data_IF_540676889909
#
_entry.id   IF_540676889909
#
_cell.length_a   1.000
_cell.length_b   1.000
_cell.length_c   1.000
_cell.angle_alpha   90.00
_cell.angle_beta   90.00
_cell.angle_gamma   90.00
#
_symmetry.space_group_name_H-M   'P 1'
#
loop_
_entity.id
_entity.type
_entity.pdbx_description
1 polymer ?
#
# COMPACT_ATOMS: atom_id res chain seq x y z
N UNK A 1 -18.06 -1.55 11.51
CA UNK A 1 -17.24 -1.88 11.96
C UNK A 1 -15.44 -1.44 11.46
N UNK A 2 -14.92 -0.57 12.11
CA UNK A 2 -13.89 -0.18 11.03
C UNK A 2 -12.96 -1.07 10.47
N UNK A 3 -11.84 -0.71 9.84
CA UNK A 3 -11.05 -1.90 8.87
C UNK A 3 -10.12 -1.69 9.72
N UNK A 4 -9.57 -0.02 9.92
CA UNK A 4 -8.45 0.10 10.35
C UNK A 4 -9.05 0.99 11.81
N UNK A 5 -8.29 1.50 12.94
CA UNK A 5 -8.90 2.15 13.98
C UNK A 5 -7.37 2.46 15.00
N UNK A 6 -6.80 3.56 14.71
CA UNK A 6 -6.07 4.55 15.35
C UNK A 6 -6.34 5.45 16.37
N UNK A 7 -5.99 5.06 17.90
CA UNK A 7 -6.00 5.90 19.19
C UNK A 7 -4.93 6.32 19.83
N UNK A 8 -5.09 7.83 19.87
CA UNK A 8 -3.53 8.04 20.25
C UNK A 8 -2.43 7.55 20.46
N UNK A 9 -2.26 7.56 18.79
CA UNK A 9 -0.58 6.60 18.17
C UNK A 9 0.40 7.46 18.53
N UNK A 10 1.65 7.11 19.13
CA UNK A 10 2.81 8.00 19.12
C UNK A 10 3.48 6.94 18.56
N UNK A 11 4.63 7.30 17.62
CA UNK A 11 5.95 6.94 17.12
C UNK A 11 6.89 7.89 16.57
N UNK A 12 8.24 7.16 17.27
CA UNK A 12 9.57 7.38 17.28
C UNK A 12 10.18 7.60 15.74
N UNK A 13 11.00 7.76 15.93
CA UNK A 13 12.16 7.73 14.74
C UNK A 13 12.99 8.27 15.57
N UNK A 14 14.47 7.82 15.73
CA UNK A 14 15.62 8.53 15.77
C UNK A 14 15.38 9.40 17.14
N UNK A 15 15.32 8.74 18.34
CA UNK A 15 14.06 9.52 19.01
C UNK A 15 13.77 10.50 19.33
N UNK A 16 12.96 11.03 18.23
CA UNK A 16 11.61 11.67 18.10
C UNK A 16 10.54 11.56 17.94
N UNK A 17 9.54 12.31 18.52
CA UNK A 17 8.16 12.02 17.96
C UNK A 17 7.79 12.53 16.45
N UNK A 18 7.96 11.57 15.44
CA UNK A 18 7.68 11.99 14.16
C UNK A 18 5.88 11.57 14.14
N UNK A 19 5.01 10.68 14.79
CA UNK A 19 3.82 10.73 14.84
C UNK A 19 3.21 10.85 16.47
N UNK A 20 2.59 11.52 16.79
CA UNK A 20 2.35 12.20 17.98
C UNK A 20 0.63 11.78 18.03
N UNK A 21 0.11 11.53 19.22
CA UNK A 21 -1.44 11.43 19.29
C UNK A 21 -2.24 11.65 18.56
N UNK A 22 -1.85 10.58 17.28
CA UNK A 22 -2.61 10.42 16.43
C UNK A 22 -4.09 9.67 16.09
N UNK A 23 -5.50 10.01 15.91
CA UNK A 23 -6.23 9.14 16.30
C UNK A 23 -7.37 8.79 15.04
N UNK A 24 -7.46 8.27 14.34
CA UNK A 24 -8.33 8.14 13.44
C UNK A 24 -8.97 6.83 12.94
N UNK A 25 -9.87 6.64 12.33
CA UNK A 25 -10.55 5.49 12.05
C UNK A 25 -10.92 5.34 10.32
N UNK A 26 -10.60 3.69 9.40
CA UNK A 26 -10.89 4.07 8.25
C UNK A 26 -12.51 2.64 7.94
N UNK A 27 -13.52 3.49 7.50
CA UNK A 27 -14.45 2.51 7.41
C UNK A 27 -14.36 1.52 5.91
N UNK A 28 -14.96 0.88 5.66
CA UNK A 28 -15.35 -0.22 4.73
C UNK A 28 -14.79 1.27 3.01
N UNK A 29 -14.37 0.13 2.30
CA UNK A 29 -14.71 1.24 1.26
C UNK A 29 -14.05 2.64 0.86
N UNK A 30 -13.91 3.22 2.47
CA UNK A 30 -13.27 4.38 2.70
C UNK A 30 -11.64 5.37 2.09
N UNK A 31 -12.05 5.89 1.48
CA UNK A 31 -10.32 6.20 1.08
C UNK A 31 -9.68 7.51 1.94
N UNK A 32 -8.58 7.40 2.54
CA UNK A 32 -8.21 8.07 3.73
C UNK A 32 -6.87 8.82 3.07
N UNK A 33 -6.53 10.28 2.89
CA UNK A 33 -5.52 10.50 2.41
C UNK A 33 -4.45 10.84 3.60
N UNK A 34 -3.33 10.75 4.15
CA UNK A 34 -2.40 11.67 4.48
C UNK A 34 -1.55 12.58 3.93
N UNK A 35 -1.90 14.07 4.40
CA UNK A 35 -1.11 14.72 3.75
C UNK A 35 0.18 15.29 4.74
N UNK A 36 0.59 16.46 4.24
CA UNK A 36 1.89 16.88 5.16
C UNK A 36 3.39 17.04 4.06
N UNK A 37 3.94 17.85 5.06
CA UNK A 37 5.44 18.54 4.66
C UNK A 37 5.86 16.74 4.25
N UNK A 38 7.21 16.79 3.24
CA UNK A 38 7.78 15.60 3.06
C UNK A 38 8.50 15.41 4.55
N UNK A 39 8.85 14.54 5.20
CA UNK A 39 9.71 14.05 6.33
C UNK A 39 8.67 13.82 7.44
N UNK A 40 7.05 14.53 7.02
CA UNK A 40 6.61 14.39 8.53
C UNK A 40 6.40 13.19 9.07
N UNK A 41 6.54 12.02 8.47
CA UNK A 41 6.40 10.64 9.08
C UNK A 41 5.57 9.66 8.71
N UNK A 42 4.88 10.05 7.25
CA UNK A 42 4.04 9.30 6.35
C UNK A 42 4.32 7.86 5.97
N UNK A 43 5.29 7.56 5.96
CA UNK A 43 5.90 6.63 5.08
C UNK A 43 6.25 5.41 6.99
N UNK A 44 6.43 6.06 7.48
CA UNK A 44 6.47 5.91 9.58
C UNK A 44 5.36 5.53 9.75
N UNK A 45 4.13 6.27 9.55
CA UNK A 45 2.59 5.70 10.05
C UNK A 45 2.42 4.35 9.28
N UNK A 46 2.35 4.52 7.76
CA UNK A 46 2.22 3.44 7.01
C UNK A 46 3.50 2.03 7.48
N UNK A 47 4.54 2.15 7.29
CA UNK A 47 5.35 0.96 8.22
C UNK A 47 4.82 0.54 9.28
N UNK A 48 4.39 1.14 10.34
CA UNK A 48 4.03 0.81 11.79
C UNK A 48 2.31 0.52 11.68
N UNK A 49 1.81 0.53 10.77
CA UNK A 49 0.26 -0.29 10.48
C UNK A 49 0.56 -1.71 10.28
N UNK A 50 2.00 -2.15 9.66
CA UNK A 50 2.45 -3.56 9.31
C UNK A 50 3.25 -3.79 10.53
N UNK A 51 3.87 -2.98 11.38
CA UNK A 51 4.46 -3.97 12.44
C UNK A 51 5.76 -3.72 12.25
N UNK A 52 6.73 -3.11 11.32
CA UNK A 52 7.83 -3.17 10.74
C UNK A 52 8.37 -1.79 11.55
N UNK A 53 7.53 -1.02 12.28
CA UNK A 53 8.20 -0.01 13.32
C UNK A 53 7.79 0.07 14.42
N UNK A 54 8.02 -0.47 15.94
CA UNK A 54 7.33 0.11 16.88
C UNK A 54 6.66 0.72 17.29
N UNK A 55 5.80 1.11 17.78
CA UNK A 55 4.64 2.14 18.48
C UNK A 55 5.39 2.40 19.57
N UNK A 56 5.38 3.57 20.44
CA UNK A 56 5.79 3.94 21.41
C UNK A 56 4.45 4.01 22.23
N UNK A 57 3.19 4.84 22.05
CA UNK A 57 1.72 4.38 22.96
C UNK A 57 0.48 4.15 21.74
N UNK A 58 -0.46 4.70 22.69
CA UNK A 58 -1.60 4.26 21.90
C UNK A 58 -2.00 2.88 21.24
N UNK A 59 -2.84 2.56 20.65
CA UNK A 59 -3.80 1.25 19.93
C UNK A 59 -4.06 1.32 18.57
N UNK A 60 -3.40 0.39 17.77
CA UNK A 60 -3.70 -0.19 16.44
C UNK A 60 -4.69 -1.20 16.97
N UNK A 61 -5.81 -1.11 15.78
CA UNK A 61 -6.60 -2.36 15.51
C UNK A 61 -6.76 -2.49 14.16
N UNK A 62 -6.36 -3.68 13.58
CA UNK A 62 -6.57 -4.06 12.42
C UNK A 62 -7.69 -4.84 12.15
N UNK A 63 -8.73 -4.87 11.53
CA UNK A 63 -10.44 -5.53 11.02
C UNK A 63 -10.37 -6.18 12.63
N UNK A 64 -10.85 -5.02 13.97
CA UNK A 64 -10.94 -5.33 14.80
C UNK A 64 -10.32 -5.91 15.92
N UNK A 65 -9.06 -6.68 15.64
CA UNK A 65 -7.95 -7.07 16.06
C UNK A 65 -6.91 -5.95 16.75
N UNK A 66 -6.53 -6.36 18.05
CA UNK A 66 -5.47 -5.27 18.66
C UNK A 66 -4.34 -5.56 18.34
N UNK A 67 -3.33 -4.68 17.78
CA UNK A 67 -1.88 -4.97 17.36
C UNK A 67 -0.99 -3.90 17.90
N UNK A 68 -0.03 -4.65 18.63
CA UNK A 68 0.72 -3.97 19.49
C UNK A 68 2.73 -4.49 19.20
N UNK A 69 2.23 -5.46 18.95
CA UNK A 69 3.86 -6.02 18.46
C UNK A 69 3.67 -6.25 17.24
N UNK A 70 5.01 -6.61 16.43
CA UNK A 70 5.17 -7.15 15.39
C UNK A 70 4.50 -8.45 15.13
N UNK A 71 4.51 -9.57 15.91
CA UNK A 71 3.72 -10.97 15.57
C UNK A 71 2.10 -10.87 15.88
N UNK A 72 1.79 -9.63 16.00
CA UNK A 72 0.53 -9.24 16.04
C UNK A 72 -0.12 -8.96 14.94
N UNK A 73 0.88 -8.68 14.04
CA UNK A 73 0.66 -7.76 12.52
C UNK A 73 0.71 -8.87 11.61
N UNK A 74 1.08 -10.09 11.92
CA UNK A 74 1.94 -11.42 10.72
C UNK A 74 0.66 -12.10 10.21
N UNK A 75 -0.64 -11.99 11.12
CA UNK A 75 -1.63 -12.37 10.69
C UNK A 75 -2.99 -11.98 9.54
N UNK A 76 -2.11 -10.54 9.48
CA UNK A 76 -2.84 -9.61 8.78
C UNK A 76 -1.40 -9.24 6.99
N UNK A 77 -0.46 -10.22 7.08
CA UNK A 77 0.10 -10.38 6.23
C UNK A 77 -0.28 -10.45 5.15
N UNK A 78 -0.48 -9.86 3.68
CA UNK A 78 -1.06 -9.91 2.60
C UNK A 78 -2.52 -9.84 2.36
N UNK A 79 -3.35 -9.46 3.96
CA UNK A 79 -4.57 -9.02 3.84
C UNK A 79 -4.52 -7.46 3.85
N UNK A 80 -3.54 -6.70 4.40
CA UNK A 80 -2.78 -5.36 4.03
C UNK A 80 -1.98 -5.43 3.20
N UNK A 81 -2.47 -4.67 1.69
CA UNK A 81 -1.39 -4.78 0.80
C UNK A 81 -0.43 -3.26 1.23
N UNK A 82 0.66 -3.37 0.67
CA UNK A 82 1.39 -2.34 0.50
C UNK A 82 2.19 -1.87 -0.64
N UNK A 83 2.43 -0.43 -1.34
CA UNK A 83 3.36 -0.33 -2.39
C UNK A 83 3.67 1.11 -1.68
N UNK A 84 5.04 0.78 -1.80
CA UNK A 84 6.21 1.13 -1.21
C UNK A 84 6.75 3.31 -2.60
N UNK A 85 7.43 3.83 -1.69
CA UNK A 85 7.46 4.89 -2.68
C UNK A 85 8.50 4.43 -3.73
N UNK A 86 8.98 3.87 -3.77
CA UNK A 86 9.98 3.45 -4.64
C UNK A 86 9.51 1.69 -5.04
N UNK A 87 8.83 1.77 -5.93
CA UNK A 87 8.43 0.04 -6.67
C UNK A 87 9.91 -0.35 -7.03
N UNK A 88 10.79 -0.08 -7.60
CA UNK A 88 11.87 -0.85 -7.38
C UNK A 88 12.66 -1.43 -6.16
N UNK A 89 12.32 -1.08 -4.86
CA UNK A 89 12.93 -1.47 -3.73
C UNK A 89 11.36 -2.83 -3.74
N UNK A 90 10.73 -2.87 -4.28
CA UNK A 90 9.81 -4.00 -3.81
C UNK A 90 9.55 -5.22 -4.52
N UNK A 91 10.29 -4.67 -6.18
CA UNK A 91 10.00 -5.74 -6.65
C UNK A 91 11.40 -6.81 -7.29
N UNK A 92 11.64 -7.66 -7.05
CA UNK A 92 12.59 -8.89 -6.66
C UNK A 92 12.71 -9.97 -7.81
N UNK A 93 11.43 -10.32 -8.06
CA UNK A 93 11.56 -11.62 -9.10
C UNK A 93 11.97 -11.64 -10.44
N UNK A 94 12.30 -12.47 -10.93
CA UNK A 94 13.36 -12.59 -12.28
C UNK A 94 12.08 -12.18 -13.00
N UNK A 95 11.20 -12.37 -12.99
CA UNK A 95 10.40 -11.66 -14.50
C UNK A 95 9.19 -11.16 -13.74
N UNK A 96 8.40 -10.40 -14.88
CA UNK A 96 7.07 -9.69 -13.75
C UNK A 96 6.28 -10.26 -13.71
N UNK A 97 5.94 -11.77 -14.34
CA UNK A 97 5.22 -13.05 -13.87
C UNK A 97 5.45 -13.56 -12.87
N UNK A 98 6.41 -13.62 -12.30
CA UNK A 98 7.22 -13.84 -11.34
C UNK A 98 6.99 -13.39 -10.22
N UNK A 99 7.71 -12.05 -9.97
CA UNK A 99 7.07 -11.43 -8.95
C UNK A 99 5.44 -10.85 -8.83
N UNK A 100 4.69 -10.88 -9.32
CA UNK A 100 3.17 -10.62 -9.17
C UNK A 100 2.57 -12.09 -8.60
N UNK A 101 3.36 -13.52 -9.24
CA UNK A 101 2.90 -14.85 -8.57
C UNK A 101 3.14 -14.49 -6.79
N UNK A 102 4.55 -14.29 -6.69
CA UNK A 102 5.28 -14.53 -5.51
C UNK A 102 4.68 -13.90 -4.04
N UNK A 103 3.76 -13.09 -4.14
CA UNK A 103 2.61 -12.44 -3.27
C UNK A 103 1.53 -14.07 -3.03
N UNK A 104 1.36 -14.41 -3.90
CA UNK A 104 0.05 -15.84 -3.66
C UNK A 104 0.64 -16.69 -3.62
N UNK A 105 1.78 -17.44 -4.04
CA UNK A 105 2.91 -18.08 -3.55
C UNK A 105 2.93 -18.13 -2.07
N UNK A 106 3.18 -16.93 -1.69
CA UNK A 106 3.47 -16.80 0.00
C UNK A 106 2.42 -17.30 0.96
N UNK A 107 1.01 -16.98 0.15
CA UNK A 107 -0.29 -17.16 0.76
C UNK A 107 -0.70 -18.73 0.98
N UNK A 108 -0.02 -19.94 0.19
CA UNK A 108 0.11 -21.38 0.21
C UNK A 108 -0.67 -21.76 -0.92
N UNK A 109 -0.80 -21.06 -2.61
CA UNK A 109 -1.71 -21.44 -3.46
C UNK A 109 -0.86 -22.36 -4.16
N UNK A 110 -0.98 -23.44 -5.19
CA UNK A 110 -0.50 -23.93 -5.56
C UNK A 110 -0.14 -23.29 -6.80
N UNK A 111 1.53 -23.50 -7.43
CA UNK A 111 2.07 -22.77 -8.45
C UNK A 111 1.37 -22.53 -9.33
N UNK A 112 0.61 -23.68 -10.01
CA UNK A 112 -0.20 -23.32 -11.31
C UNK A 112 -1.33 -22.23 -11.13
N UNK A 113 -1.97 -22.54 -9.92
CA UNK A 113 -2.64 -21.80 -9.41
C UNK A 113 -2.45 -20.14 -9.40
N UNK A 114 -1.26 -19.93 -8.91
CA UNK A 114 -0.48 -18.51 -8.51
C UNK A 114 -0.41 -18.03 -9.52
N UNK A 115 0.05 -18.67 -10.45
CA UNK A 115 0.61 -18.22 -11.94
C UNK A 115 -0.41 -17.76 -12.60
N UNK A 116 -1.46 -18.31 -12.14
CA UNK A 116 -2.58 -17.95 -13.08
C UNK A 116 -3.37 -16.90 -12.78
N UNK A 117 -3.36 -16.83 -11.37
CA UNK A 117 -3.96 -15.75 -10.47
C UNK A 117 -3.14 -14.14 -11.00
N UNK A 118 -1.73 -14.35 -10.84
CA UNK A 118 -0.79 -13.00 -11.52
C UNK A 118 -1.26 -13.00 -12.61
N UNK A 119 -1.33 -13.78 -13.91
CA UNK A 119 -1.54 -13.63 -15.48
C UNK A 119 -2.92 -12.79 -15.53
N UNK A 120 -3.93 -13.52 -14.48
CA UNK A 120 -5.63 -12.48 -14.65
C UNK A 120 -5.16 -10.85 -14.48
N UNK A 121 -4.67 -10.82 -12.84
CA UNK A 121 -4.45 -9.26 -12.58
C UNK A 121 -3.47 -8.69 -13.03
N UNK A 122 -2.45 -8.93 -14.32
CA UNK A 122 -1.22 -8.90 -15.25
C UNK A 122 -2.73 -8.41 -16.48
N UNK A 123 -3.35 -9.02 -16.97
CA UNK A 123 -4.41 -8.87 -18.02
C UNK A 123 -5.59 -7.67 -17.61
N UNK A 124 -5.62 -7.44 -16.34
CA UNK A 124 -6.93 -6.50 -15.49
C UNK A 124 -6.12 -5.56 -15.81
N UNK A 125 -5.01 -5.17 -15.52
CA UNK A 125 -4.37 -3.52 -15.49
C UNK A 125 -3.48 -3.39 -16.89
N UNK A 126 -3.75 -4.34 -18.32
CA UNK A 126 -3.19 -4.48 -19.40
C UNK A 126 -1.76 -4.27 -19.44
N UNK A 127 -0.65 -5.08 -18.83
CA UNK A 127 0.42 -5.44 -18.34
C UNK A 127 0.74 -6.97 -18.64
N UNK A 128 0.05 -7.34 -19.76
CA UNK A 128 0.22 -8.52 -20.01
C UNK A 128 1.41 -8.87 -21.09
N UNK A 129 1.77 -7.93 -21.76
CA UNK A 129 2.78 -8.08 -22.28
C UNK A 129 4.17 -7.52 -21.85
N UNK A 130 4.39 -7.47 -20.69
CA UNK A 130 5.20 -7.61 -19.24
C UNK A 130 5.79 -8.80 -19.13
N UNK A 131 4.52 -9.52 -19.22
CA UNK A 131 5.27 -10.60 -18.16
C UNK A 131 6.42 -11.85 -18.36
N UNK A 132 6.88 -11.34 -19.47
CA UNK A 132 7.99 -12.18 -19.30
C UNK A 132 9.26 -11.12 -19.28
N UNK A 133 9.59 -10.13 -18.80
CA UNK A 133 10.38 -9.32 -18.89
C UNK A 133 10.75 -9.31 -17.67
N UNK A 134 12.10 -9.23 -17.45
CA UNK A 134 12.96 -8.87 -16.32
C UNK A 134 12.25 -7.80 -15.58
N UNK A 135 12.21 -7.32 -13.89
CA UNK A 135 11.35 -6.61 -13.46
C UNK A 135 12.88 -5.13 -13.68
N UNK A 136 13.85 -5.20 -13.85
CA UNK A 136 15.40 -4.51 -13.75
C UNK A 136 14.97 -3.91 -14.76
N UNK A 137 14.24 -3.82 -16.03
CA UNK A 137 14.27 -3.73 -17.66
C UNK A 137 12.83 -2.92 -18.10
N UNK A 138 12.24 -2.73 -16.71
CA UNK A 138 11.10 -1.97 -16.79
C UNK A 138 11.36 -0.27 -16.64
N UNK A 139 10.41 0.26 -17.19
CA UNK A 139 10.67 1.70 -16.61
C UNK A 139 9.51 2.12 -15.21
N UNK A 140 9.86 3.54 -14.76
CA UNK A 140 9.54 3.68 -13.55
C UNK A 140 8.28 3.09 -13.27
N UNK A 141 7.02 3.51 -14.37
CA UNK A 141 5.64 3.56 -14.72
C UNK A 141 4.99 2.07 -14.78
N UNK A 142 6.23 1.35 -15.73
CA UNK A 142 6.18 -0.48 -15.49
C UNK A 142 6.29 -0.83 -14.06
N UNK A 143 7.50 -0.44 -13.71
CA UNK A 143 7.33 -0.93 -12.05
C UNK A 143 5.96 -0.42 -11.04
N UNK A 144 5.81 0.79 -10.78
CA UNK A 144 4.70 1.13 -10.24
C UNK A 144 3.37 0.13 -10.64
N UNK A 145 3.29 -0.01 -11.50
CA UNK A 145 1.98 -0.38 -11.85
C UNK A 145 2.28 -2.20 -11.67
N UNK A 146 3.34 -2.57 -12.05
CA UNK A 146 3.62 -4.02 -11.69
C UNK A 146 3.99 -4.14 -10.24
N UNK A 147 4.45 -3.90 -8.96
CA UNK A 147 4.49 -3.48 -7.83
C UNK A 147 2.87 -3.59 -7.16
N UNK A 148 1.53 -2.65 -7.70
CA UNK A 148 0.34 -2.85 -7.78
C UNK A 148 -0.19 -3.83 -7.97
N UNK A 149 -0.16 -4.42 -9.15
CA UNK A 149 -0.44 -5.85 -9.77
C UNK A 149 -0.39 -7.03 -8.31
N UNK A 150 1.08 -6.96 -7.90
CA UNK A 150 1.85 -8.24 -6.88
C UNK A 150 1.05 -7.61 -5.68
N UNK A 151 0.73 -6.65 -5.72
CA UNK A 151 -0.42 -6.23 -4.17
C UNK A 151 -1.70 -6.71 -4.42
N UNK A 152 -2.12 -6.44 -5.73
CA UNK A 152 -3.66 -6.55 -5.89
C UNK A 152 -3.88 -8.31 -6.13
N UNK A 153 -3.16 -8.87 -6.14
CA UNK A 153 -3.05 -10.43 -6.70
C UNK A 153 -3.46 -11.47 -5.67
N UNK A 154 -3.01 -10.29 -4.40
CA UNK A 154 -3.27 -11.67 -3.29
C UNK A 154 -4.58 -10.65 -2.68
N UNK A 155 -5.52 -10.28 -3.11
CA UNK A 155 -6.71 -9.49 -2.80
C UNK A 155 -6.77 -9.03 -1.15
N UNK A 156 -6.01 -7.61 -1.40
CA UNK A 156 -5.80 -7.57 0.27
C UNK A 156 -7.38 -6.85 0.65
N UNK A 157 -7.44 -6.46 1.98
CA UNK A 157 -8.80 -5.91 2.56
C UNK A 157 -8.71 -4.30 2.73
N UNK A 158 -7.10 -3.61 2.63
CA UNK A 158 -6.97 -2.88 3.01
C UNK A 158 -5.64 -2.31 2.25
N UNK A 159 -5.81 -1.51 1.56
CA UNK A 159 -4.94 -0.83 0.66
C UNK A 159 -4.16 0.50 1.31
N UNK A 160 -2.40 -0.10 1.41
CA UNK A 160 -1.78 1.26 1.65
C UNK A 160 -0.83 1.91 0.75
N UNK A 161 -0.81 2.94 0.45
CA UNK A 161 -0.04 3.04 -0.87
C UNK A 161 0.92 4.20 -0.17
N UNK A 162 1.80 4.20 -0.09
CA UNK A 162 3.19 5.49 -0.33
C UNK A 162 3.31 6.07 -1.38
N UNK A 163 3.23 7.66 -1.13
CA UNK A 163 3.36 8.35 -3.00
C UNK A 163 3.35 7.87 -4.29
N UNK A 164 2.17 7.00 -4.12
CA UNK A 164 1.82 6.54 -5.44
C UNK A 164 1.96 7.04 -7.13
N UNK A 165 1.52 8.16 -6.76
CA UNK A 165 2.00 9.13 -8.17
C UNK A 165 3.24 9.56 -8.35
N UNK A 166 4.19 8.99 -7.43
CA UNK A 166 5.65 10.01 -7.76
C UNK A 166 7.03 9.29 -8.45
N UNK A 167 7.22 10.28 -9.68
CA UNK A 167 7.75 9.58 -10.48
C UNK A 167 7.18 9.23 -11.64
N UNK A 168 5.38 9.76 -12.13
CA UNK A 168 4.62 8.95 -12.72
C UNK A 168 4.19 10.37 -13.93
N UNK A 169 4.40 9.84 -15.09
CA UNK A 169 4.16 11.16 -16.20
C UNK A 169 2.28 11.36 -15.94
N UNK A 170 2.16 12.21 -16.38
CA UNK A 170 0.36 12.75 -16.25
C UNK A 170 -0.83 11.54 -16.89
N UNK A 171 -0.11 11.06 -17.85
CA UNK A 171 -0.69 9.70 -18.22
C UNK A 171 -1.10 8.57 -17.36
N UNK A 172 0.34 8.36 -17.15
CA UNK A 172 0.03 6.93 -15.88
C UNK A 172 -0.48 7.44 -14.71
N UNK A 173 -0.86 8.59 -14.02
CA UNK A 173 -1.27 9.16 -13.12
C UNK A 173 -2.59 9.25 -13.12
N UNK A 174 -2.99 9.78 -14.65
CA UNK A 174 -4.46 9.70 -14.82
C UNK A 174 -4.89 8.10 -14.96
N UNK A 175 -4.36 6.76 -15.28
CA UNK A 175 -4.80 5.60 -14.98
C UNK A 175 -4.35 4.94 -13.57
N UNK A 176 -3.42 5.40 -13.07
CA UNK A 176 -3.57 5.32 -11.71
C UNK A 176 -4.75 5.40 -11.02
N UNK A 177 -5.42 7.23 -10.86
CA UNK A 177 -6.03 7.45 -10.51
C UNK A 177 -7.79 6.64 -10.80
N UNK A 178 -7.61 6.51 -12.20
CA UNK A 178 -9.07 5.36 -12.82
C UNK A 178 -8.80 4.44 -12.25
N UNK A 179 -7.73 3.67 -12.09
CA UNK A 179 -7.76 2.50 -11.25
C UNK A 179 -8.02 2.35 -9.88
N UNK A 180 -7.30 3.09 -8.91
CA UNK A 180 -7.79 3.23 -8.09
C UNK A 180 -9.59 3.84 -7.69
N UNK A 181 -9.87 4.42 -8.67
CA UNK A 181 -11.42 4.46 -8.59
C UNK A 181 -12.54 3.51 -8.69
N UNK A 182 -12.12 2.45 -9.68
CA UNK A 182 -13.27 1.47 -9.55
C UNK A 182 -13.20 0.18 -8.63
N UNK A 183 -11.59 0.65 -7.85
CA UNK A 183 -11.47 -0.61 -6.68
C UNK A 183 -11.89 0.39 -5.84
N UNK A 184 -12.72 -1.08 -5.09
CA UNK A 184 -14.00 -0.72 -3.95
C UNK A 184 -13.25 -1.16 -2.71
N UNK A 185 -11.86 -0.93 -2.45
CA UNK A 185 -11.12 -1.09 -1.26
C UNK A 185 -11.08 -0.45 -0.44
N UNK A 186 -10.80 -0.06 0.78
CA UNK A 186 -10.52 0.42 1.80
C UNK A 186 -9.18 1.58 1.53
N UNK A 187 -8.83 2.52 1.94
CA UNK A 187 -6.69 2.60 1.63
C UNK A 187 -6.91 3.96 2.30
N UNK A 188 -5.58 3.79 2.57
CA UNK A 188 -4.68 4.79 3.30
C UNK A 188 -3.33 5.31 2.29
N UNK A 189 -3.57 6.63 1.86
CA UNK A 189 -3.16 6.88 1.05
C UNK A 189 -2.24 7.90 1.12
N UNK A 190 -0.94 8.02 1.58
CA UNK A 190 0.32 9.54 1.75
C UNK A 190 0.54 9.76 0.48
N UNK A 191 0.31 11.16 0.34
CA UNK A 191 0.08 11.87 -0.92
C UNK A 191 0.48 12.82 -0.95
N UNK A 192 1.58 14.22 -1.59
CA UNK A 192 2.06 15.33 -1.22
C UNK A 192 0.73 15.73 -2.62
N UNK A 193 0.47 15.41 -3.54
CA UNK A 193 -0.08 15.31 -4.63
C UNK A 193 -1.67 16.34 -4.58
N UNK A 194 -2.32 17.34 -4.46
CA UNK A 194 -3.11 17.46 -4.37
C UNK A 194 -4.04 16.97 -5.20
N UNK A 195 -3.79 17.61 -6.33
CA UNK A 195 -4.74 16.79 -7.88
C UNK A 195 -5.43 15.68 -7.49
N UNK A 196 -4.59 14.31 -7.33
CA UNK A 196 -4.56 13.27 -7.31
C UNK A 196 -5.49 12.92 -5.92
N UNK A 197 -5.24 13.89 -4.29
CA UNK A 197 -6.21 14.04 -3.68
C UNK A 197 -7.45 14.12 -3.79
N UNK A 198 -7.68 15.50 -4.29
CA UNK A 198 -9.17 15.92 -4.39
C UNK A 198 -9.94 15.22 -5.33
N UNK A 199 -9.28 14.13 -6.50
CA UNK A 199 -9.89 12.98 -7.37
C UNK A 199 -10.28 12.01 -6.53
N UNK A 200 -9.64 11.51 -5.34
CA UNK A 200 -10.15 10.55 -4.79
C UNK A 200 -10.12 10.06 -3.38
N UNK A 201 -9.93 11.19 -2.67
CA UNK A 201 -10.02 11.33 -1.01
C UNK A 201 -11.56 11.41 -0.85
N UNK A 202 -12.31 10.34 0.05
CA UNK A 202 -12.91 10.85 0.87
C UNK A 202 -13.02 11.52 2.02
N UNK A 203 -12.00 11.40 2.90
CA UNK A 203 -11.35 11.82 3.93
C UNK A 203 -9.71 12.33 3.90
N UNK A 204 -9.54 13.21 4.31
CA UNK A 204 -7.63 14.21 4.46
C UNK A 204 -7.53 13.99 5.88
N UNK A 205 -6.46 13.89 6.44
CA UNK A 205 -5.43 13.97 7.68
C UNK A 205 -4.73 14.99 7.23
N UNK A 206 -4.12 15.58 8.19
CA UNK A 206 -3.29 16.24 8.35
C UNK A 206 -2.11 16.01 9.33
N UNK A 207 -0.79 15.53 8.66
CA UNK A 207 0.21 15.55 9.47
C UNK A 207 0.87 16.43 9.53
N UNK A 208 1.52 17.11 11.25
CA UNK A 208 2.06 18.27 11.55
C UNK A 208 3.42 17.51 12.50
N UNK A 209 4.22 18.46 12.45
CA UNK A 209 5.70 18.43 13.28
C UNK A 209 5.32 18.76 14.54
#
# INVERSE_FOLDING_TARGET
MSILEINNLTVFRNRQAVINALSFAIEPQQRVFLQGEIGVGKSTLLLSLLGFLPIHSGDIYLFGTHCQREKDFVPFRGKVGICFQNAEDQLFGPTVLDDVAFGVLNQGYPQAQAYQIALEQLQMLDLEYLKDRPVNALSGGEQNFTALAGVLAMKPKLLLLDEPTNGLDAKNCAKLTALLKQLQLPMLVASHDQTFTRQLADKTLYLQK
#
